data_IF_497455255392
#
_entry.id   IF_497455255392
#
_cell.length_a   1.000
_cell.length_b   1.000
_cell.length_c   1.000
_cell.angle_alpha   90.00
_cell.angle_beta   90.00
_cell.angle_gamma   90.00
#
_symmetry.space_group_name_H-M   'P 1'
#
loop_
_entity.id
_entity.type
_entity.pdbx_description
1 polymer ?
#
# COMPACT_ATOMS: atom_id res chain seq x y z
N UNK A 1 -4.12 34.59 -35.41
CA UNK A 1 -3.01 34.84 -34.55
C UNK A 1 -2.69 34.41 -33.17
N UNK A 2 -2.06 33.45 -32.37
CA UNK A 2 -2.18 33.16 -31.44
C UNK A 2 -1.34 34.20 -30.32
N UNK A 3 -1.87 34.21 -29.51
CA UNK A 3 -0.80 35.24 -28.48
C UNK A 3 0.02 34.56 -28.10
N UNK A 4 1.30 34.48 -28.50
CA UNK A 4 2.04 33.72 -27.98
C UNK A 4 2.78 33.99 -26.76
N UNK A 5 3.07 35.12 -26.37
CA UNK A 5 3.43 35.42 -25.51
C UNK A 5 2.72 34.85 -23.71
N UNK A 6 1.53 35.42 -24.06
CA UNK A 6 0.53 35.06 -22.87
C UNK A 6 0.53 33.41 -22.69
N UNK A 7 0.05 32.38 -23.51
CA UNK A 7 0.34 31.24 -24.09
C UNK A 7 1.60 30.32 -23.53
N UNK A 8 2.63 31.36 -23.58
CA UNK A 8 4.01 30.85 -23.61
C UNK A 8 4.01 31.01 -21.54
N UNK A 9 3.66 31.85 -20.84
CA UNK A 9 3.34 32.13 -19.45
C UNK A 9 2.49 30.99 -19.13
N UNK A 10 1.37 30.67 -19.34
CA UNK A 10 0.27 29.73 -18.59
C UNK A 10 0.79 28.14 -19.10
N UNK A 11 1.79 27.96 -19.80
CA UNK A 11 2.09 26.84 -20.56
C UNK A 11 3.34 26.28 -19.86
N UNK A 12 4.29 27.56 -19.02
CA UNK A 12 5.25 27.19 -17.99
C UNK A 12 4.33 26.97 -16.76
N UNK A 13 4.01 27.73 -16.49
CA UNK A 13 2.70 27.55 -15.40
C UNK A 13 2.74 26.00 -15.07
N UNK A 14 1.80 25.68 -16.22
CA UNK A 14 1.34 24.80 -16.33
C UNK A 14 2.15 23.03 -16.64
N UNK A 15 3.17 23.05 -16.63
CA UNK A 15 4.38 22.39 -16.87
C UNK A 15 5.25 22.07 -15.24
N UNK A 16 4.97 23.61 -14.90
CA UNK A 16 5.83 23.67 -13.48
C UNK A 16 4.99 23.02 -12.39
N UNK A 17 4.08 23.37 -12.52
CA UNK A 17 3.17 22.61 -11.03
C UNK A 17 2.71 21.09 -11.87
N UNK A 18 2.65 20.57 -12.62
CA UNK A 18 2.61 19.03 -13.21
C UNK A 18 3.88 18.49 -13.11
N UNK A 19 4.99 19.02 -12.73
CA UNK A 19 6.59 18.85 -12.42
C UNK A 19 6.58 18.59 -10.52
N UNK A 20 5.95 19.59 -10.13
CA UNK A 20 5.56 20.03 -8.61
C UNK A 20 5.09 18.80 -8.42
N UNK A 21 3.49 18.41 -8.66
CA UNK A 21 2.91 16.78 -8.48
C UNK A 21 3.96 15.76 -8.53
N UNK A 22 4.31 15.69 -9.58
CA UNK A 22 5.31 14.67 -9.91
C UNK A 22 6.51 13.94 -8.44
N UNK A 23 7.00 15.39 -8.46
CA UNK A 23 8.23 14.97 -7.54
C UNK A 23 7.51 14.86 -6.26
N UNK A 24 6.17 15.53 -5.76
CA UNK A 24 5.64 15.51 -4.48
C UNK A 24 5.08 14.39 -4.55
N UNK A 25 4.24 13.54 -5.78
CA UNK A 25 4.14 11.76 -5.45
C UNK A 25 4.89 11.19 -5.59
N UNK A 26 6.50 11.44 -5.98
CA UNK A 26 7.60 10.64 -6.05
C UNK A 26 7.81 10.28 -3.89
N UNK A 27 7.69 11.98 -3.68
CA UNK A 27 8.46 11.89 -2.46
C UNK A 27 7.51 10.90 -1.22
N UNK A 28 6.05 10.84 -1.33
CA UNK A 28 5.34 10.44 -0.70
C UNK A 28 5.31 8.63 -0.89
N UNK A 29 5.65 8.32 -2.33
CA UNK A 29 6.53 6.96 -2.06
C UNK A 29 7.47 6.57 -1.89
N UNK A 30 8.54 7.48 -1.61
CA UNK A 30 9.97 7.78 -1.08
C UNK A 30 9.57 7.48 0.45
N UNK A 31 8.59 8.25 1.42
CA UNK A 31 8.31 7.55 2.65
C UNK A 31 7.63 6.90 2.86
N UNK A 32 6.58 5.97 1.94
CA UNK A 32 5.88 5.09 2.24
C UNK A 32 6.85 3.72 2.35
N UNK A 33 7.92 3.66 1.94
CA UNK A 33 9.02 2.60 2.12
C UNK A 33 9.72 2.56 3.17
N UNK A 34 9.33 3.73 3.98
CA UNK A 34 10.22 4.17 5.17
C UNK A 34 8.78 3.31 6.21
N UNK A 35 7.84 3.68 6.12
CA UNK A 35 7.05 3.20 6.94
C UNK A 35 6.82 1.88 6.80
N UNK A 36 6.79 1.53 6.03
CA UNK A 36 7.03 -0.40 5.09
C UNK A 36 7.73 -1.09 6.35
N UNK A 37 9.09 -0.80 6.07
CA UNK A 37 10.11 -0.96 6.56
C UNK A 37 10.36 -0.94 7.85
N UNK A 38 9.96 -0.12 8.59
CA UNK A 38 9.77 -0.04 10.05
C UNK A 38 8.53 -0.75 10.85
N UNK A 39 7.66 -1.00 10.11
CA UNK A 39 6.97 -1.75 10.13
C UNK A 39 7.30 -3.77 10.24
N UNK A 40 7.73 -3.59 9.54
CA UNK A 40 7.95 -5.06 9.00
C UNK A 40 9.14 -5.41 9.98
N UNK A 41 10.24 -5.04 10.48
CA UNK A 41 11.35 -4.51 11.68
C UNK A 41 10.72 -4.03 13.18
N UNK A 42 9.08 -4.10 13.74
CA UNK A 42 8.87 -4.01 14.48
C UNK A 42 9.15 -2.38 15.26
N UNK A 43 9.64 -1.90 14.81
CA UNK A 43 9.96 -0.67 15.24
C UNK A 43 8.72 0.45 14.67
N UNK A 44 7.57 0.19 15.76
CA UNK A 44 6.63 0.98 15.79
C UNK A 44 6.72 2.38 15.89
N UNK A 45 7.63 2.97 17.12
CA UNK A 45 8.17 4.71 16.81
C UNK A 45 8.32 4.99 15.37
N UNK A 46 9.52 4.44 14.49
CA UNK A 46 10.45 4.83 13.63
C UNK A 46 8.89 4.79 12.93
N UNK A 47 7.95 3.69 12.09
CA UNK A 47 6.90 3.97 11.71
C UNK A 47 6.09 5.05 12.25
N UNK A 48 5.92 5.01 12.89
CA UNK A 48 5.07 6.55 13.34
C UNK A 48 5.95 7.62 13.16
N UNK A 49 6.84 8.12 12.99
CA UNK A 49 7.29 9.15 12.73
C UNK A 49 7.53 9.43 10.84
N UNK A 50 7.55 8.06 10.16
CA UNK A 50 7.65 8.31 9.09
C UNK A 50 6.26 8.34 8.79
N UNK A 51 5.15 8.05 8.79
CA UNK A 51 3.80 8.07 8.39
C UNK A 51 3.41 9.23 9.26
N UNK A 52 3.87 10.14 10.30
CA UNK A 52 3.70 11.59 10.01
C UNK A 52 4.23 12.53 9.19
N UNK A 53 5.55 12.19 8.89
CA UNK A 53 6.48 13.26 7.78
C UNK A 53 5.79 12.65 6.50
N UNK A 54 5.31 11.53 6.32
CA UNK A 54 4.59 11.16 4.85
C UNK A 54 3.17 12.10 4.83
N UNK A 55 1.96 12.10 6.37
CA UNK A 55 0.91 12.87 5.80
C UNK A 55 1.09 13.89 5.94
N UNK A 56 2.13 14.77 5.96
CA UNK A 56 2.35 16.51 5.91
C UNK A 56 2.29 16.35 4.06
N UNK A 57 3.45 15.31 3.74
CA UNK A 57 3.59 15.69 2.42
C UNK A 57 2.76 15.43 1.51
N UNK A 58 1.55 14.39 1.49
CA UNK A 58 0.14 14.13 1.23
C UNK A 58 -0.83 14.99 1.01
N UNK A 59 -0.54 15.54 2.44
CA UNK A 59 -1.55 17.24 2.73
C UNK A 59 -1.17 18.04 1.44
N UNK A 60 0.09 17.82 1.52
CA UNK A 60 0.51 19.28 0.46
C UNK A 60 0.19 18.45 -0.96
N UNK A 61 0.40 17.26 -1.69
CA UNK A 61 0.40 16.59 -2.74
C UNK A 61 -1.44 16.73 -2.93
N UNK A 62 -2.39 16.70 -1.87
CA UNK A 62 -3.85 17.02 -2.05
C UNK A 62 -4.31 18.48 -2.57
N UNK A 63 -3.76 19.33 -2.02
CA UNK A 63 -3.87 20.80 -2.19
C UNK A 63 -3.67 21.13 -3.67
N UNK A 64 -2.33 20.48 -4.32
CA UNK A 64 -1.79 20.32 -5.28
C UNK A 64 -3.10 20.21 -6.24
N UNK A 65 -3.91 18.63 -6.12
CA UNK A 65 -4.36 18.19 -7.41
C UNK A 65 -5.86 18.65 -6.94
N UNK A 66 -6.20 19.70 -5.45
CA UNK A 66 -7.33 20.50 -5.78
C UNK A 66 -7.75 21.34 -6.24
N UNK A 67 -6.35 22.34 -6.60
CA UNK A 67 -6.04 23.43 -7.55
C UNK A 67 -6.04 22.90 -8.86
N UNK A 68 -6.05 21.98 -9.03
CA UNK A 68 -5.19 21.51 -10.76
C UNK A 68 -5.59 19.33 -10.76
N UNK A 69 -6.74 19.59 -10.78
CA UNK A 69 -7.55 18.35 -10.97
C UNK A 69 -6.96 17.49 -12.18
N UNK A 70 -6.64 18.28 -13.09
CA UNK A 70 -6.13 17.47 -14.02
C UNK A 70 -4.61 16.40 -14.23
N UNK A 71 -3.98 16.88 -13.18
CA UNK A 71 -2.81 15.87 -12.39
C UNK A 71 -2.90 15.10 -11.15
N UNK A 72 -4.25 14.48 -11.55
CA UNK A 72 -4.75 13.73 -10.82
C UNK A 72 -3.69 12.15 -10.62
N UNK A 73 -4.14 11.95 -11.80
CA UNK A 73 -3.11 11.10 -12.74
C UNK A 73 -1.67 10.76 -12.21
N UNK A 74 -1.23 12.19 -12.19
CA UNK A 74 0.30 12.13 -11.95
C UNK A 74 0.73 11.76 -10.37
N UNK A 75 -0.57 11.93 -9.31
CA UNK A 75 -0.33 12.00 -8.06
C UNK A 75 -0.64 9.84 -7.49
N UNK A 76 -1.55 9.61 -8.40
CA UNK A 76 -2.13 8.40 -7.98
C UNK A 76 -1.42 7.28 -7.32
N UNK A 77 -0.14 7.52 -8.01
CA UNK A 77 0.93 6.45 -7.46
C UNK A 77 1.49 6.56 -5.88
N UNK A 78 1.80 7.68 -5.84
CA UNK A 78 1.96 8.40 -4.42
C UNK A 78 0.99 8.22 -3.38
N UNK A 79 -0.48 8.85 -4.31
CA UNK A 79 -1.64 8.37 -2.86
C UNK A 79 -1.49 6.92 -2.99
N UNK A 80 -1.90 5.84 -4.07
CA UNK A 80 -1.55 4.60 -3.66
C UNK A 80 -0.53 4.02 -2.79
N UNK A 81 0.78 4.12 -2.72
CA UNK A 81 1.83 3.84 -1.66
C UNK A 81 1.53 4.62 -0.28
N UNK A 82 0.68 5.50 0.09
CA UNK A 82 0.58 6.34 0.99
C UNK A 82 -0.97 5.01 1.58
N UNK A 83 -2.02 4.42 0.95
CA UNK A 83 -2.61 4.04 1.08
C UNK A 83 -2.42 2.88 1.65
N UNK A 84 -1.83 1.95 0.98
CA UNK A 84 -0.54 0.70 1.38
C UNK A 84 -0.07 1.11 2.86
N UNK A 85 0.90 1.81 2.82
CA UNK A 85 1.86 1.93 4.03
C UNK A 85 1.03 2.22 5.45
N UNK A 86 0.09 3.22 5.03
CA UNK A 86 -1.08 3.51 6.22
C UNK A 86 -1.89 2.21 6.63
N UNK A 87 -2.55 1.74 5.82
CA UNK A 87 -3.03 0.08 5.75
C UNK A 87 -1.80 -0.63 6.86
N UNK A 88 -0.73 -0.77 6.38
CA UNK A 88 0.40 -2.11 6.67
C UNK A 88 0.08 -1.18 8.07
N UNK A 89 0.58 -0.42 8.56
CA UNK A 89 0.74 0.50 9.90
C UNK A 89 -0.35 0.56 10.58
N UNK A 90 -1.48 0.75 10.37
CA UNK A 90 -2.95 0.64 11.36
C UNK A 90 -2.96 -1.02 11.28
N UNK A 91 -2.78 -1.50 10.42
CA UNK A 91 -2.88 -2.83 10.51
C UNK A 91 -2.13 -3.58 11.88
N UNK A 92 -1.11 -3.20 11.68
CA UNK A 92 -0.20 -3.49 13.02
C UNK A 92 -0.44 -3.61 14.28
N UNK A 93 -0.80 -2.31 14.37
CA UNK A 93 -1.25 -1.38 15.29
C UNK A 93 -2.21 -1.72 15.97
N UNK A 94 -3.39 -1.84 15.19
CA UNK A 94 -4.61 -2.39 15.77
C UNK A 94 -5.24 -3.10 14.88
N UNK A 95 -4.99 -4.10 14.32
CA UNK A 95 -5.64 -5.36 13.52
C UNK A 95 -6.74 -5.28 12.57
N UNK A 96 -6.67 -3.77 12.21
CA UNK A 96 -7.76 -3.13 11.02
C UNK A 96 -7.05 -2.76 9.97
N UNK A 97 -7.92 -2.55 8.58
CA UNK A 97 -7.70 -1.76 7.76
C UNK A 97 -8.61 -0.31 7.66
N UNK A 98 -7.83 1.02 7.70
CA UNK A 98 -8.36 2.36 7.72
C UNK A 98 -9.54 1.85 6.65
N UNK A 99 -10.79 2.83 6.47
CA UNK A 99 -11.36 3.55 5.97
C UNK A 99 -11.09 4.03 4.87
N UNK A 100 -11.82 4.34 3.48
CA UNK A 100 -11.78 5.15 2.63
C UNK A 100 -11.82 6.38 3.25
N UNK A 101 -12.66 6.92 3.92
CA UNK A 101 -12.99 8.13 4.36
C UNK A 101 -11.70 8.71 5.18
N UNK A 102 -11.16 7.94 5.98
CA UNK A 102 -9.91 8.07 7.39
C UNK A 102 -8.90 8.54 5.96
N UNK A 103 -8.69 7.73 4.75
CA UNK A 103 -7.57 7.91 4.48
C UNK A 103 -7.91 9.52 2.81
N UNK A 104 -9.01 9.88 3.23
CA UNK A 104 -9.41 11.00 2.15
C UNK A 104 -8.88 10.63 0.26
N UNK A 105 -8.92 9.44 -0.28
CA UNK A 105 -8.88 9.45 -1.13
C UNK A 105 -10.07 8.87 -2.45
N UNK A 106 -9.86 8.63 -3.41
CA UNK A 106 -11.12 7.77 -4.02
C UNK A 106 -11.29 6.52 -3.79
N UNK A 107 -11.88 5.79 -4.50
CA UNK A 107 -12.25 4.41 -4.26
C UNK A 107 -11.64 3.89 -5.28
N UNK A 108 -11.15 4.23 -6.02
CA UNK A 108 -10.29 3.26 -7.09
C UNK A 108 -8.55 3.16 -6.87
N UNK A 109 -8.09 4.61 -6.58
CA UNK A 109 -6.67 4.64 -5.38
C UNK A 109 -6.72 4.22 -4.09
N UNK A 110 -7.72 3.89 -3.02
CA UNK A 110 -7.80 2.91 -1.84
C UNK A 110 -7.85 1.43 -2.48
N UNK A 111 -8.52 1.04 -3.20
CA UNK A 111 -8.90 -0.35 -3.48
C UNK A 111 -7.49 -0.95 -4.25
N UNK A 112 -7.03 -0.14 -5.02
CA UNK A 112 -5.22 -0.23 -5.70
C UNK A 112 -4.70 -0.23 -4.40
N UNK A 113 -4.39 0.62 -3.51
CA UNK A 113 -3.53 0.85 -2.39
C UNK A 113 -4.25 -0.25 -1.18
N UNK A 114 -4.72 -0.87 -0.63
CA UNK A 114 -5.47 -2.06 -0.12
C UNK A 114 -4.71 -2.94 -0.14
N UNK A 115 -4.92 -3.45 -1.89
CA UNK A 115 -4.95 -4.73 -2.26
C UNK A 115 -3.06 -4.70 -2.41
N UNK A 116 -2.17 -3.70 -2.54
CA UNK A 116 -0.49 -3.89 -2.23
C UNK A 116 -0.22 -4.07 -0.84
N UNK A 117 -1.29 -4.25 0.12
CA UNK A 117 -0.90 -4.51 1.58
C UNK A 117 -1.03 -5.82 1.11
N UNK A 118 -1.39 -6.80 0.67
CA UNK A 118 -1.19 -8.08 0.83
C UNK A 118 0.05 -8.66 0.94
N UNK A 119 1.08 -7.95 0.08
CA UNK A 119 2.22 -8.24 -0.42
C UNK A 119 3.35 -8.18 0.83
N UNK A 120 2.79 -7.17 1.46
CA UNK A 120 3.69 -6.56 2.86
C UNK A 120 3.26 -7.78 3.93
N UNK A 121 1.52 -7.97 4.38
CA UNK A 121 1.56 -8.78 5.05
C UNK A 121 2.14 -10.68 4.63
N UNK A 122 2.35 -10.88 3.24
CA UNK A 122 2.58 -12.31 2.89
C UNK A 122 4.67 -12.03 3.36
N UNK A 123 4.65 -10.73 3.29
CA UNK A 123 6.46 -10.89 3.30
C UNK A 123 6.38 -10.57 5.09
N UNK A 124 5.79 -9.89 5.98
CA UNK A 124 5.72 -10.23 7.11
C UNK A 124 5.25 -11.37 7.72
N UNK A 125 4.42 -12.29 7.37
CA UNK A 125 3.99 -13.61 7.36
C UNK A 125 5.33 -14.40 7.34
N UNK A 126 6.37 -14.31 6.00
CA UNK A 126 7.39 -15.01 6.00
C UNK A 126 8.51 -14.69 7.35
N UNK A 127 9.04 -13.08 8.03
CA UNK A 127 9.37 -13.04 9.07
C UNK A 127 8.74 -13.57 10.14
N UNK A 128 7.30 -13.86 10.36
CA UNK A 128 7.22 -14.24 11.78
C UNK A 128 7.49 -15.91 11.40
N UNK A 129 7.52 -16.91 10.31
CA UNK A 129 7.75 -17.86 10.08
C UNK A 129 9.62 -17.93 10.46
N UNK A 130 9.91 -17.14 10.47
CA UNK A 130 11.76 -17.03 10.17
C UNK A 130 12.04 -17.34 11.88
N UNK A 131 10.84 -16.53 12.46
CA UNK A 131 10.82 -15.93 14.07
C UNK A 131 10.92 -17.35 14.48
N UNK A 132 10.38 -18.56 14.32
CA UNK A 132 9.26 -19.56 14.64
C UNK A 132 7.79 -19.35 14.82
N UNK A 133 7.05 -18.39 14.41
CA UNK A 133 5.91 -17.97 14.91
C UNK A 133 4.68 -17.72 13.95
N UNK A 134 4.60 -19.23 13.80
CA UNK A 134 3.67 -20.28 13.06
C UNK A 134 2.44 -19.26 13.36
N UNK A 135 1.89 -19.46 14.56
CA UNK A 135 0.35 -18.78 14.75
C UNK A 135 0.17 -16.91 14.18
N UNK A 136 1.19 -16.68 14.44
CA UNK A 136 1.33 -15.14 13.75
C UNK A 136 1.18 -14.61 11.92
N UNK A 137 2.22 -16.23 11.57
CA UNK A 137 2.13 -15.89 10.14
C UNK A 137 0.64 -16.61 9.46
N UNK A 138 0.07 -17.37 10.42
CA UNK A 138 -1.80 -17.52 10.40
C UNK A 138 -2.42 -16.66 9.93
N UNK A 139 -1.94 -15.92 11.08
CA UNK A 139 -3.49 -14.60 11.59
C UNK A 139 -2.74 -13.88 10.39
N UNK A 140 -1.85 -13.55 9.75
CA UNK A 140 -1.73 -12.63 8.70
C UNK A 140 -2.13 -13.30 7.23
N UNK A 141 -1.70 -14.90 7.07
CA UNK A 141 -3.25 -15.61 5.79
C UNK A 141 -4.37 -15.44 6.53
N UNK A 142 -4.84 -15.29 7.39
CA UNK A 142 -6.25 -15.31 7.27
C UNK A 142 -6.35 -13.87 6.75
N UNK A 143 -5.98 -12.78 7.17
CA UNK A 143 -6.16 -11.51 7.16
C UNK A 143 -5.92 -10.96 5.32
N UNK A 144 -5.25 -11.80 4.58
CA UNK A 144 -4.96 -11.48 3.30
C UNK A 144 -6.24 -12.76 2.39
N UNK A 145 -6.92 -13.35 3.14
CA UNK A 145 -7.78 -14.27 2.33
C UNK A 145 -8.85 -13.40 2.66
N UNK A 146 -9.06 -12.53 3.22
CA UNK A 146 -10.21 -12.15 4.23
C UNK A 146 -10.58 -11.05 3.41
N UNK A 147 -9.44 -10.33 2.78
CA UNK A 147 -9.43 -9.03 2.41
C UNK A 147 -9.16 -9.30 0.36
N UNK A 148 -9.05 -10.76 0.27
CA UNK A 148 -9.09 -11.53 -0.62
C UNK A 148 -10.76 -11.73 -0.87
N UNK A 149 -11.61 -12.09 -0.44
CA UNK A 149 -13.09 -12.33 -0.43
C UNK A 149 -13.57 -10.92 -0.48
N UNK A 150 -13.01 -9.66 0.19
CA UNK A 150 -13.73 -8.45 0.59
C UNK A 150 -13.80 -8.01 -1.50
N UNK A 151 -12.13 -8.56 -2.22
CA UNK A 151 -12.51 -7.68 -3.02
C UNK A 151 -13.31 -8.33 -4.24
N UNK A 152 -13.43 -9.61 -3.91
CA UNK A 152 -13.95 -10.63 -5.23
C UNK A 152 -15.55 -10.14 -5.12
N UNK A 153 -16.05 -9.66 -3.49
CA UNK A 153 -17.50 -9.66 -3.53
C UNK A 153 -17.42 -7.92 -4.00
N UNK A 154 -16.98 -7.11 -4.07
CA UNK A 154 -17.04 -6.21 -5.36
C UNK A 154 -17.59 -5.94 -6.76
N UNK A 155 -16.81 -7.58 -7.36
CA UNK A 155 -17.12 -7.90 -8.55
C UNK A 155 -16.79 -6.67 -9.50
N UNK A 156 -15.16 -6.41 -9.28
CA UNK A 156 -14.61 -5.17 -9.87
C UNK A 156 -15.06 -5.34 -11.42
N UNK A 157 -15.37 -4.43 -12.28
CA UNK A 157 -14.99 -4.76 -13.85
C UNK A 157 -13.85 -3.96 -14.39
N UNK A 158 -13.44 -3.23 -13.56
CA UNK A 158 -11.91 -2.93 -14.41
C UNK A 158 -10.97 -3.81 -14.36
N UNK A 159 -10.31 -4.13 -15.23
CA UNK A 159 -8.88 -4.75 -15.49
C UNK A 159 -8.00 -5.02 -14.62
N UNK A 160 -7.36 -3.33 -14.04
CA UNK A 160 -6.52 -3.14 -13.13
C UNK A 160 -6.94 -3.90 -11.54
N UNK A 161 -7.93 -3.63 -11.09
CA UNK A 161 -8.74 -4.00 -10.24
C UNK A 161 -9.42 -5.54 -10.25
N UNK A 162 -9.20 -5.94 -10.99
CA UNK A 162 -9.52 -7.50 -11.20
C UNK A 162 -7.88 -8.14 -11.06
N UNK A 163 -6.97 -7.61 -11.97
CA UNK A 163 -5.95 -8.07 -11.56
C UNK A 163 -4.99 -7.90 -10.55
N UNK A 164 -5.65 -6.99 -9.26
CA UNK A 164 -4.96 -6.83 -8.08
C UNK A 164 -6.03 -7.85 -7.30
N UNK A 165 -6.95 -7.99 -7.52
CA UNK A 165 -7.67 -9.49 -6.47
C UNK A 165 -7.34 -10.93 -6.88
N UNK A 166 -6.49 -10.74 -8.04
CA UNK A 166 -5.89 -12.12 -8.77
C UNK A 166 -4.55 -11.99 -7.58
N UNK A 167 -3.92 -10.76 -7.67
CA UNK A 167 -2.52 -10.87 -7.00
C UNK A 167 -2.53 -10.98 -5.57
N UNK A 168 -3.48 -10.50 -4.85
CA UNK A 168 -4.56 -10.83 -3.18
C UNK A 168 -4.33 -12.39 -3.19
N UNK A 169 -5.00 -13.04 -3.75
CA UNK A 169 -5.32 -14.56 -4.00
C UNK A 169 -4.20 -15.32 -4.31
N UNK A 170 -3.60 -14.95 -5.19
CA UNK A 170 -2.10 -15.28 -5.11
C UNK A 170 -0.51 -14.90 -3.95
N UNK A 171 -1.22 -14.17 -3.14
CA UNK A 171 -0.09 -13.72 -1.67
C UNK A 171 -1.35 -14.86 -1.18
N UNK A 172 -2.13 -15.21 -0.81
CA UNK A 172 -2.84 -15.73 0.05
C UNK A 172 -2.70 -17.41 -0.14
N UNK A 173 -2.28 -17.68 -1.59
CA UNK A 173 -1.98 -18.98 -1.71
C UNK A 173 0.11 -19.51 -1.21
N UNK A 174 0.35 -18.20 -1.71
CA UNK A 174 1.92 -18.55 -1.69
C UNK A 174 1.89 -18.25 0.31
N UNK A 175 1.49 -17.50 1.07
CA UNK A 175 1.22 -17.63 2.61
C UNK A 175 1.31 -19.19 2.98
N UNK A 176 0.32 -20.07 2.55
CA UNK A 176 -0.52 -21.03 2.57
C UNK A 176 0.59 -22.31 2.44
N UNK A 177 1.39 -22.06 0.93
CA UNK A 177 2.03 -22.61 0.87
C UNK A 177 3.42 -22.73 1.94
N UNK A 178 3.84 -21.50 2.47
CA UNK A 178 5.53 -21.11 3.73
C UNK A 178 4.50 -21.64 4.88
N UNK A 179 3.61 -21.71 5.16
CA UNK A 179 2.87 -22.30 6.40
C UNK A 179 3.14 -24.06 5.90
N UNK A 180 2.55 -24.49 5.57
CA UNK A 180 2.72 -26.00 4.93
C UNK A 180 4.29 -26.56 5.05
N UNK A 181 5.16 -25.94 5.03
CA UNK A 181 6.11 -26.33 5.08
C UNK A 181 6.72 -25.91 5.56
N UNK A 182 6.53 -24.97 6.80
CA UNK A 182 7.36 -24.43 8.39
C UNK A 182 6.42 -25.14 9.36
N UNK A 183 5.41 -26.26 8.83
CA UNK A 183 4.55 -26.99 9.86
C UNK A 183 5.43 -28.69 9.59
N UNK A 184 4.99 -29.13 8.39
CA UNK A 184 5.39 -30.19 8.05
C UNK A 184 6.90 -31.05 7.93
N UNK A 185 8.18 -29.58 7.73
CA UNK A 185 9.79 -30.04 7.94
C UNK A 185 9.63 -30.01 9.45
N UNK A 186 9.09 -29.46 10.26
CA UNK A 186 9.03 -29.71 11.88
C UNK A 186 8.58 -31.13 12.34
N UNK A 187 7.75 -31.42 11.79
CA UNK A 187 6.80 -32.70 12.33
C UNK A 187 8.05 -34.06 12.12
N UNK A 188 9.23 -33.88 10.74
CA UNK A 188 9.96 -34.99 10.50
C UNK A 188 11.33 -34.69 11.34
N UNK A 189 11.64 -33.40 11.57
CA UNK A 189 12.66 -33.38 12.56
C UNK A 189 12.46 -33.51 13.88
N UNK A 190 11.48 -33.89 14.40
CA UNK A 190 11.18 -34.19 15.66
C UNK A 190 10.53 -35.77 15.87
N UNK A 191 10.55 -36.36 14.67
CA UNK A 191 10.26 -38.28 14.72
C UNK A 191 11.81 -38.71 14.36
N UNK A 192 12.79 -37.81 13.71
CA UNK A 192 13.91 -38.56 14.19
C UNK A 192 15.02 -38.19 15.45
N UNK A 193 14.45 -37.62 16.26
CA UNK A 193 15.11 -37.46 17.42
C UNK A 193 14.83 -38.57 18.43
#
# INVERSE_FOLDING_TARGET
MLHTKALYEELRRYEQVKDEVVQTSIKVARLSKAVVYSVIRRDMAAAEKALRDMEEVVAKLRKMIEEWPMFYGNAATGLQEYVEAYSLYLFAKEGRLPSREELGVDVYTYLMGVADVAGELGRSATEELLRKNVEAARRLKEAVESLYLDLLSLEPRDYELRKKADYVGSQANWISEKLFYATTCRQTAEEFK
#
